data_IF_453927530817
#
_entry.id   IF_453927530817
#
_cell.length_a   1.000
_cell.length_b   1.000
_cell.length_c   1.000
_cell.angle_alpha   90.00
_cell.angle_beta   90.00
_cell.angle_gamma   90.00
#
_symmetry.space_group_name_H-M   'P 1'
#
loop_
_entity.id
_entity.type
_entity.pdbx_description
1 polymer ?
#
# COMPACT_ATOMS: atom_id res chain seq x y z
N UNK A 1 0.80 -8.97 4.72
CA UNK A 1 -0.06 -8.75 3.65
C UNK A 1 1.50 -9.07 1.93
N UNK A 2 0.93 -9.73 1.56
CA UNK A 2 1.68 -9.72 0.16
C UNK A 2 1.74 -9.02 -1.29
N UNK A 3 3.05 -8.19 -1.02
CA UNK A 3 2.76 -7.44 -2.74
C UNK A 3 3.56 -7.57 -3.37
N UNK A 4 3.17 -7.52 -4.49
CA UNK A 4 3.68 -8.58 -5.91
C UNK A 4 3.77 -7.51 -6.96
N UNK A 5 4.68 -7.43 -7.31
CA UNK A 5 5.00 -6.73 -8.78
C UNK A 5 4.97 -7.37 -10.04
N UNK A 6 4.61 -7.37 -10.95
CA UNK A 6 4.36 -8.08 -12.07
C UNK A 6 4.41 -7.81 -13.71
N UNK A 7 5.42 -7.59 -14.41
CA UNK A 7 4.99 -7.22 -14.97
C UNK A 7 4.19 -7.78 -16.35
N UNK A 8 3.07 -7.21 -17.05
CA UNK A 8 1.84 -8.16 -17.87
C UNK A 8 1.97 -8.04 -19.45
N UNK A 9 2.82 -7.19 -19.63
CA UNK A 9 3.08 -6.79 -21.07
C UNK A 9 4.34 -5.37 -20.85
N UNK A 10 4.67 -5.37 -22.67
CA UNK A 10 5.57 -4.10 -22.40
C UNK A 10 4.89 -3.03 -22.17
N UNK A 11 5.67 -2.29 -21.14
CA UNK A 11 5.23 -0.55 -20.13
C UNK A 11 3.90 -1.16 -19.57
N UNK A 12 3.68 -2.48 -19.42
CA UNK A 12 2.61 -2.92 -18.43
C UNK A 12 2.65 -3.72 -17.39
N UNK A 13 2.74 -2.60 -16.21
CA UNK A 13 3.01 -3.49 -15.00
C UNK A 13 1.64 -3.33 -13.94
N UNK A 14 2.01 -4.70 -12.45
CA UNK A 14 0.78 -4.68 -12.15
C UNK A 14 0.88 -4.77 -10.56
N UNK A 15 0.82 -4.34 -10.33
CA UNK A 15 0.97 -4.44 -8.20
C UNK A 15 -0.11 -5.10 -7.64
N UNK A 16 0.06 -6.09 -6.96
CA UNK A 16 -1.09 -6.68 -6.23
C UNK A 16 -0.89 -6.67 -4.98
N UNK A 17 -1.98 -6.20 -4.01
CA UNK A 17 -1.73 -6.76 -2.80
C UNK A 17 -2.90 -7.18 -2.43
N UNK A 18 -2.84 -8.30 -1.80
CA UNK A 18 -3.48 -9.55 -1.30
C UNK A 18 -5.00 -9.76 -2.85
N UNK A 19 -5.91 -9.15 -2.32
CA UNK A 19 -7.18 -9.07 -3.68
C UNK A 19 -7.28 -7.48 -4.07
N UNK A 20 -6.63 -7.07 -3.97
CA UNK A 20 -6.32 -5.43 -5.04
C UNK A 20 -5.34 -5.48 -5.72
N UNK A 21 -5.86 -5.21 -6.94
CA UNK A 21 -4.93 -4.96 -8.20
C UNK A 21 -4.46 -3.77 -8.57
N UNK A 22 -3.87 -3.07 -9.35
CA UNK A 22 -3.39 -1.61 -9.44
C UNK A 22 -2.84 -1.89 -10.61
N UNK A 23 -3.08 -1.63 -11.44
CA UNK A 23 -1.98 -1.36 -12.95
C UNK A 23 -1.62 0.06 -13.42
N UNK A 24 -0.04 -0.30 -13.83
CA UNK A 24 0.91 1.55 -14.15
C UNK A 24 1.18 0.66 -16.07
N UNK A 25 1.78 2.02 -15.73
CA UNK A 25 2.11 2.19 -17.63
C UNK A 25 3.90 2.02 -17.43
N UNK A 26 4.18 2.15 -16.24
CA UNK A 26 5.80 1.96 -16.01
C UNK A 26 6.29 1.45 -14.89
N UNK A 27 7.62 0.63 -14.90
CA UNK A 27 7.51 0.16 -13.84
C UNK A 27 8.30 1.40 -12.79
N UNK A 28 8.94 2.14 -13.10
CA UNK A 28 8.81 3.41 -11.83
C UNK A 28 7.80 3.38 -10.80
N UNK A 29 6.88 3.74 -11.93
CA UNK A 29 5.29 4.02 -10.92
C UNK A 29 4.79 3.35 -9.91
N UNK A 30 5.30 1.68 -10.64
CA UNK A 30 4.67 0.52 -10.14
C UNK A 30 5.56 0.15 -8.67
N UNK A 31 7.02 0.93 -8.92
CA UNK A 31 7.82 0.38 -7.60
C UNK A 31 7.54 1.71 -6.61
N UNK A 32 7.38 3.13 -7.24
CA UNK A 32 6.79 4.26 -5.96
C UNK A 32 5.78 3.66 -5.41
N UNK A 33 4.60 3.80 -5.97
CA UNK A 33 3.19 3.22 -5.48
C UNK A 33 3.58 1.92 -4.53
N UNK A 34 4.46 0.86 -4.86
CA UNK A 34 4.75 -0.38 -3.87
C UNK A 34 5.87 0.02 -2.27
N UNK A 35 6.48 1.06 -2.45
CA UNK A 35 8.10 1.70 -1.69
C UNK A 35 6.87 2.51 -0.80
N UNK A 36 5.26 3.34 -1.28
CA UNK A 36 4.57 3.95 -0.37
C UNK A 36 3.49 3.54 0.43
N UNK A 37 3.39 1.86 -0.25
CA UNK A 37 2.54 1.45 0.39
C UNK A 37 2.98 0.82 1.41
N UNK A 38 4.75 -0.16 1.28
CA UNK A 38 5.10 -0.57 2.37
C UNK A 38 5.40 0.52 3.18
N UNK A 39 5.62 1.36 3.03
CA UNK A 39 5.99 2.68 4.23
C UNK A 39 4.69 3.07 4.84
N UNK A 40 3.61 3.09 4.34
CA UNK A 40 2.28 3.13 4.91
C UNK A 40 1.62 1.89 6.25
N UNK A 41 2.22 0.93 5.27
CA UNK A 41 1.87 -0.55 6.33
C UNK A 41 2.66 -0.80 7.60
N UNK A 42 4.25 -0.47 7.29
CA UNK A 42 4.74 -0.36 8.48
C UNK A 42 4.79 1.04 9.35
N UNK A 43 4.32 2.24 8.87
CA UNK A 43 3.88 3.14 9.69
C UNK A 43 3.54 2.76 11.08
N UNK A 44 3.96 3.39 11.76
CA UNK A 44 2.99 3.10 13.33
C UNK A 44 1.86 3.88 13.58
N UNK A 45 0.83 2.75 13.15
CA UNK A 45 -0.36 3.97 13.25
C UNK A 45 -0.63 4.22 14.69
N UNK A 46 -0.30 5.36 15.12
CA UNK A 46 -0.73 5.69 16.61
C UNK A 46 -2.32 5.67 16.50
N UNK A 47 -2.79 5.12 17.08
CA UNK A 47 -4.33 5.09 17.26
C UNK A 47 -4.13 6.35 18.68
N UNK A 48 -5.01 6.95 18.94
CA UNK A 48 -5.23 8.24 19.94
C UNK A 48 -6.01 7.36 20.95
N UNK A 49 -4.94 7.85 21.96
CA UNK A 49 -5.08 6.91 23.53
C UNK A 49 -6.76 7.31 23.79
N UNK A 50 -7.55 6.17 23.96
CA UNK A 50 -8.88 6.21 24.27
C UNK A 50 -9.10 7.76 25.53
N UNK A 51 -9.66 8.34 25.20
CA UNK A 51 -9.62 9.51 26.16
C UNK A 51 -10.61 9.07 26.87
N UNK A 52 -11.02 8.48 28.06
CA UNK A 52 -11.34 8.02 28.99
C UNK A 52 -12.82 9.29 28.97
N UNK A 53 -14.03 8.98 27.99
CA UNK A 53 -14.92 9.68 28.34
C UNK A 53 -15.31 9.69 29.42
N UNK A 54 -14.83 10.28 30.32
CA UNK A 54 -15.61 11.02 31.63
C UNK A 54 -17.14 12.00 31.56
N UNK A 55 -18.38 10.75 30.98
CA UNK A 55 -19.18 11.88 31.25
C UNK A 55 -20.44 10.76 32.03
N UNK A 56 -20.81 10.58 33.12
CA UNK A 56 -21.13 11.82 33.87
C UNK A 56 -22.65 11.61 34.01
#
# INVERSE_FOLDING_TARGET
MKILIKELAKSRWQVRLDNQTVNFRSEAEARAFTSTLEARLHAPHYLPEPQQRAAG
#
